data_IF_726777217527
#
_entry.id   IF_726777217527
#
_cell.length_a   1.000
_cell.length_b   1.000
_cell.length_c   1.000
_cell.angle_alpha   90.00
_cell.angle_beta   90.00
_cell.angle_gamma   90.00
#
_symmetry.space_group_name_H-M   'P 1'
#
loop_
_entity.id
_entity.type
_entity.pdbx_description
1 polymer ?
#
# COMPACT_ATOMS: atom_id res chain seq x y z
N UNK A 1 -19.56 7.41 -9.34
CA UNK A 1 -19.73 6.01 -8.61
C UNK A 1 -17.75 6.10 -8.16
N UNK A 2 -17.03 6.21 -9.38
CA UNK A 2 -15.65 5.67 -9.04
C UNK A 2 -14.74 6.77 -7.79
N UNK A 3 -15.37 8.13 -8.48
CA UNK A 3 -14.99 8.95 -7.18
C UNK A 3 -14.90 9.09 -5.91
N UNK A 4 -16.54 8.55 -5.53
CA UNK A 4 -16.88 8.42 -4.00
C UNK A 4 -16.67 7.01 -3.77
N UNK A 5 -16.23 5.87 -4.20
CA UNK A 5 -15.03 5.28 -3.90
C UNK A 5 -13.67 5.34 -3.02
N UNK A 6 -13.21 5.92 -4.11
CA UNK A 6 -11.45 6.40 -3.82
C UNK A 6 -11.91 7.29 -2.46
N UNK A 7 -12.44 8.50 -2.30
CA UNK A 7 -13.15 9.08 -1.04
C UNK A 7 -13.12 8.48 -0.05
N UNK A 8 -14.27 7.16 -0.07
CA UNK A 8 -14.50 6.58 1.24
C UNK A 8 -13.42 5.32 1.29
N UNK A 9 -12.73 5.31 0.22
CA UNK A 9 -11.68 4.15 0.41
C UNK A 9 -10.49 5.20 1.72
N UNK A 10 -10.01 5.95 0.63
CA UNK A 10 -9.35 7.38 1.86
C UNK A 10 -9.53 7.74 3.02
N UNK A 11 -11.03 7.65 3.36
CA UNK A 11 -11.74 8.25 4.56
C UNK A 11 -11.28 6.90 5.70
N UNK A 12 -11.69 5.38 5.29
CA UNK A 12 -11.62 4.60 6.53
C UNK A 12 -9.85 4.24 6.31
N UNK A 13 -9.17 4.76 5.56
CA UNK A 13 -7.36 4.35 5.95
C UNK A 13 -7.25 5.71 6.71
N UNK A 14 -7.48 6.93 6.54
CA UNK A 14 -7.48 8.03 7.59
C UNK A 14 -7.93 7.33 8.60
N UNK A 15 -9.55 7.08 9.01
CA UNK A 15 -10.13 6.75 10.77
C UNK A 15 -9.63 5.18 10.97
N UNK A 16 -8.84 4.20 10.28
CA UNK A 16 -8.36 3.25 10.85
C UNK A 16 -6.84 3.09 11.11
N UNK A 17 -6.18 3.83 10.28
CA UNK A 17 -4.77 3.77 10.88
C UNK A 17 -3.87 4.72 10.83
N UNK A 18 -4.54 6.34 10.09
CA UNK A 18 -4.24 7.76 10.60
C UNK A 18 -4.36 8.43 11.82
N UNK A 19 -5.58 7.74 12.24
CA UNK A 19 -6.02 8.69 13.41
C UNK A 19 -5.48 8.29 14.60
N UNK A 20 -4.79 6.44 14.97
CA UNK A 20 -4.06 6.08 15.55
C UNK A 20 -2.96 6.53 16.46
N UNK A 21 -2.53 7.55 15.23
CA UNK A 21 -1.51 8.48 15.07
C UNK A 21 -1.09 9.92 15.79
N UNK A 22 -0.25 10.48 16.95
CA UNK A 22 -0.50 12.10 16.98
C UNK A 22 0.13 12.56 16.13
N UNK A 23 -0.03 14.01 15.69
CA UNK A 23 0.61 15.12 14.88
C UNK A 23 1.97 14.85 14.77
N UNK A 24 2.55 14.52 15.63
CA UNK A 24 4.40 13.62 15.71
C UNK A 24 4.36 12.90 15.08
N UNK A 25 3.59 11.80 15.18
CA UNK A 25 3.50 10.62 14.34
C UNK A 25 4.00 9.27 15.14
N UNK A 26 3.72 9.90 16.79
CA UNK A 26 4.18 8.30 17.69
C UNK A 26 2.67 7.72 17.86
N UNK A 27 2.92 6.76 18.22
CA UNK A 27 1.25 5.57 18.17
C UNK A 27 1.26 6.12 19.43
N UNK A 28 -0.43 6.42 19.70
CA UNK A 28 -1.21 6.41 20.75
C UNK A 28 -1.00 5.10 22.13
N UNK A 29 -0.81 4.13 21.56
CA UNK A 29 -0.98 3.20 22.33
C UNK A 29 0.40 2.64 22.11
N UNK A 30 1.29 2.95 23.09
CA UNK A 30 3.19 2.46 23.33
C UNK A 30 3.22 0.94 23.73
N UNK A 31 1.82 0.02 23.52
CA UNK A 31 2.09 -1.37 24.13
C UNK A 31 1.96 -2.02 22.61
N UNK A 32 1.24 -1.51 21.29
CA UNK A 32 1.77 -2.50 20.15
C UNK A 32 2.46 -3.20 19.45
N UNK A 33 2.75 -4.02 20.33
CA UNK A 33 4.02 -4.72 19.20
C UNK A 33 3.69 -4.95 17.92
N UNK A 34 4.73 -4.20 17.40
CA UNK A 34 4.78 -4.23 15.50
C UNK A 34 4.33 -5.16 14.71
N UNK A 35 3.32 -5.50 14.05
CA UNK A 35 2.53 -6.24 13.40
C UNK A 35 3.51 -7.42 12.21
N UNK A 36 3.09 -8.75 12.47
CA UNK A 36 4.37 -9.56 11.12
C UNK A 36 4.92 -8.69 9.93
N UNK A 37 3.44 -8.30 9.38
CA UNK A 37 3.31 -7.99 8.23
C UNK A 37 4.17 -7.15 7.52
N UNK A 38 4.94 -5.76 8.83
CA UNK A 38 5.41 -4.59 8.65
C UNK A 38 6.92 -5.66 8.28
N UNK A 39 7.72 -6.53 9.24
CA UNK A 39 8.97 -7.24 9.09
C UNK A 39 8.48 -7.76 7.59
N UNK A 40 8.07 -7.98 7.12
CA UNK A 40 8.16 -8.92 5.80
C UNK A 40 8.16 -7.81 4.73
N UNK A 41 7.46 -6.57 4.76
CA UNK A 41 7.60 -5.42 3.63
C UNK A 41 8.81 -4.88 4.26
N UNK A 42 9.58 -4.73 4.92
CA UNK A 42 10.81 -4.02 5.43
C UNK A 42 11.76 -5.17 4.81
N UNK A 43 11.68 -6.08 4.92
CA UNK A 43 12.49 -7.44 4.00
C UNK A 43 12.63 -7.12 2.58
N UNK A 44 11.23 -7.23 1.75
CA UNK A 44 11.05 -7.41 0.61
C UNK A 44 11.92 -5.99 0.19
N UNK A 45 11.42 -4.92 1.04
CA UNK A 45 11.98 -3.45 0.84
C UNK A 45 13.14 -3.14 0.74
N UNK A 46 14.20 -4.08 1.60
CA UNK A 46 15.12 -4.02 2.23
C UNK A 46 15.75 -2.44 2.99
N UNK A 47 14.85 -2.27 3.45
CA UNK A 47 14.85 -0.98 4.05
C UNK A 47 15.83 -0.89 5.75
N UNK A 48 16.74 -0.35 6.21
CA UNK A 48 17.04 0.13 6.90
C UNK A 48 16.19 0.80 8.16
N UNK A 49 15.72 -0.45 9.34
CA UNK A 49 15.16 -0.30 10.04
C UNK A 49 15.53 1.45 11.13
N UNK A 50 16.40 1.76 11.30
CA UNK A 50 17.05 2.29 12.03
C UNK A 50 16.95 3.64 11.83
N UNK A 51 17.01 3.90 9.92
CA UNK A 51 16.92 5.31 9.28
C UNK A 51 14.99 5.32 9.23
N UNK A 52 15.11 4.53 8.88
CA UNK A 52 13.19 4.50 8.28
C UNK A 52 12.45 5.16 9.01
N UNK A 53 11.35 6.21 8.78
CA UNK A 53 10.61 6.46 9.78
C UNK A 53 9.25 6.37 9.30
N UNK A 54 8.95 4.98 10.80
CA UNK A 54 8.10 3.58 10.53
C UNK A 54 6.59 4.67 10.17
N UNK A 55 5.85 5.97 10.95
CA UNK A 55 4.81 6.12 10.02
C UNK A 55 4.76 6.21 8.64
N UNK A 56 6.12 7.21 7.88
CA UNK A 56 5.83 7.41 7.09
C UNK A 56 6.31 6.36 6.29
N UNK A 57 6.74 5.37 6.57
CA UNK A 57 7.11 4.11 6.00
C UNK A 57 5.30 3.36 5.97
N UNK A 58 4.67 3.13 7.20
CA UNK A 58 3.46 2.89 7.41
C UNK A 58 2.22 3.55 5.94
N UNK A 59 2.66 5.33 6.30
CA UNK A 59 1.79 5.62 4.98
C UNK A 59 2.16 5.36 3.52
N UNK A 60 3.56 5.01 3.18
CA UNK A 60 3.49 4.92 2.18
C UNK A 60 2.93 3.61 1.57
N UNK A 61 2.78 2.64 2.39
CA UNK A 61 2.98 1.26 1.79
C UNK A 61 1.11 1.32 2.23
N UNK A 62 0.49 2.39 2.84
CA UNK A 62 -0.93 1.70 2.73
C UNK A 62 -1.67 2.69 1.66
N UNK A 63 -0.97 3.92 1.33
CA UNK A 63 -1.10 4.66 0.03
C UNK A 63 -0.70 3.76 -1.12
N UNK A 64 -0.26 3.05 -0.97
CA UNK A 64 0.34 2.04 -2.35
C UNK A 64 -0.77 0.93 -2.17
N UNK A 65 -1.17 0.41 -1.19
CA UNK A 65 -2.42 -0.23 -1.52
C UNK A 65 -3.31 0.24 -1.45
N UNK A 66 -3.97 1.05 -1.50
CA UNK A 66 -5.05 1.72 -1.56
C UNK A 66 -5.50 2.14 -2.99
N UNK A 67 -4.20 2.23 -3.52
CA UNK A 67 -4.07 2.58 -4.83
C UNK A 67 -4.51 1.07 -5.48
N UNK A 68 -3.54 -0.19 -5.72
CA UNK A 68 -3.87 -1.17 -6.04
C UNK A 68 -5.42 -1.37 -5.80
N UNK A 69 -5.88 -1.60 -5.03
CA UNK A 69 -7.06 -1.95 -4.75
C UNK A 69 -8.43 -1.15 -5.38
N UNK A 70 -7.92 0.18 -5.22
CA UNK A 70 -8.49 0.90 -6.78
C UNK A 70 -8.34 0.50 -8.14
N UNK A 71 -7.73 0.02 -8.37
CA UNK A 71 -6.81 -0.62 -9.67
C UNK A 71 -7.71 -2.00 -10.03
N UNK A 72 -7.23 -2.69 -8.89
CA UNK A 72 -8.02 -3.93 -9.09
C UNK A 72 -9.53 -3.83 -9.08
N UNK A 73 -10.33 -3.62 -8.36
CA UNK A 73 -11.36 -2.93 -8.90
C UNK A 73 -12.13 -2.03 -9.95
N UNK A 74 -11.40 -1.43 -10.58
CA UNK A 74 -11.20 -1.04 -11.78
C UNK A 74 -11.53 -2.38 -12.81
N UNK A 75 -10.46 -2.63 -13.04
CA UNK A 75 -9.82 -3.87 -14.08
C UNK A 75 -11.24 -4.78 -13.85
N UNK A 76 -11.61 -5.78 -12.58
CA UNK A 76 -12.37 -6.20 -12.32
C UNK A 76 -13.83 -5.86 -12.57
N UNK A 77 -14.13 -5.20 -12.71
CA UNK A 77 -15.74 -4.22 -12.70
C UNK A 77 -15.68 -3.34 -13.84
N UNK A 78 -15.28 -2.36 -14.23
CA UNK A 78 -15.29 -1.77 -15.36
C UNK A 78 -14.71 -1.93 -16.52
N UNK A 79 -13.92 -2.68 -17.08
CA UNK A 79 -13.70 -3.42 -18.19
C UNK A 79 -14.43 -4.44 -18.86
N UNK A 80 -14.71 -3.78 -19.86
CA UNK A 80 -15.96 -4.95 -20.31
C UNK A 80 -15.60 -6.14 -21.39
N UNK A 81 -14.56 -7.06 -20.56
CA UNK A 81 -14.85 -8.43 -20.96
C UNK A 81 -15.86 -9.32 -21.14
N UNK A 82 -16.59 -9.46 -21.59
CA UNK A 82 -17.52 -10.81 -22.05
C UNK A 82 -17.10 -11.70 -21.51
N UNK A 83 -16.57 -12.35 -21.87
CA UNK A 83 -15.81 -13.98 -21.02
C UNK A 83 -15.51 -13.75 -19.55
N UNK A 84 -15.65 -14.17 -18.69
CA UNK A 84 -15.69 -14.06 -17.62
C UNK A 84 -14.32 -15.06 -17.32
N UNK A 85 -13.91 -16.07 -18.08
CA UNK A 85 -12.73 -16.68 -17.95
C UNK A 85 -11.37 -16.03 -18.47
N UNK A 86 -11.91 -15.32 -19.48
CA UNK A 86 -10.60 -14.73 -20.23
C UNK A 86 -10.50 -13.38 -18.93
N UNK A 87 -11.29 -12.66 -19.13
CA UNK A 87 -11.64 -11.33 -17.25
C UNK A 87 -10.69 -11.89 -16.17
N UNK A 88 -10.92 -12.82 -15.57
CA UNK A 88 -10.32 -13.71 -14.58
C UNK A 88 -8.87 -13.65 -15.10
N UNK A 89 -8.12 -14.27 -15.97
CA UNK A 89 -6.87 -14.48 -16.46
C UNK A 89 -6.52 -13.40 -16.40
N UNK A 90 -7.01 -12.28 -17.26
CA UNK A 90 -7.00 -11.08 -17.56
C UNK A 90 -6.30 -9.96 -16.22
N UNK A 91 -7.19 -10.25 -15.74
CA UNK A 91 -7.08 -9.28 -14.22
C UNK A 91 -5.53 -9.74 -13.08
N UNK A 92 -5.94 -11.45 -13.51
CA UNK A 92 -5.27 -11.79 -12.64
C UNK A 92 -3.43 -11.63 -12.45
N UNK A 93 -3.23 -11.47 -14.54
CA UNK A 93 -1.90 -11.26 -14.88
C UNK A 93 -1.85 -9.67 -14.64
N UNK A 94 -2.84 -8.66 -14.78
CA UNK A 94 -2.74 -7.09 -14.07
C UNK A 94 -2.61 -7.04 -13.02
N UNK A 95 -2.70 -7.27 -11.83
CA UNK A 95 -3.12 -7.37 -10.73
C UNK A 95 -1.66 -8.16 -10.23
N UNK A 96 -0.59 -8.89 -11.07
CA UNK A 96 0.49 -9.28 -10.77
C UNK A 96 1.30 -7.90 -11.04
N UNK A 97 1.15 -7.73 -12.12
CA UNK A 97 2.05 -6.27 -12.69
C UNK A 97 1.75 -4.97 -12.04
N UNK A 98 0.75 -4.57 -11.50
CA UNK A 98 0.11 -3.72 -10.32
C UNK A 98 1.70 -3.79 -9.26
N UNK A 99 1.52 -4.89 -8.60
CA UNK A 99 2.02 -5.16 -7.59
C UNK A 99 3.76 -5.48 -7.54
N UNK A 100 3.50 -5.41 -9.07
CA UNK A 100 5.62 -5.76 -9.24
C UNK A 100 5.67 -4.01 -9.32
N UNK A 101 5.57 -3.35 -10.13
CA UNK A 101 5.51 -1.42 -10.25
C UNK A 101 5.26 -1.03 -8.76
N UNK A 102 4.21 -1.46 -8.00
CA UNK A 102 4.01 -0.81 -6.31
C UNK A 102 5.20 -1.03 -5.83
N UNK A 103 5.70 -2.32 -6.14
CA UNK A 103 7.11 -2.89 -5.46
C UNK A 103 8.50 -1.52 -5.78
N UNK A 104 8.17 -1.86 -6.70
CA UNK A 104 9.59 -0.89 -7.81
C UNK A 104 9.41 0.72 -7.32
N UNK A 105 8.33 1.08 -7.38
CA UNK A 105 8.51 2.37 -6.70
C UNK A 105 8.21 3.06 -5.56
N UNK A 106 8.28 2.16 -4.12
CA UNK A 106 8.24 1.97 -3.03
C UNK A 106 9.62 2.07 -2.58
N UNK A 107 10.36 0.79 -3.56
CA UNK A 107 12.27 0.59 -3.39
C UNK A 107 12.36 2.22 -3.96
N UNK A 108 12.59 3.05 -5.00
CA UNK A 108 12.93 3.86 -5.14
C UNK A 108 13.17 4.80 -4.17
N UNK A 109 11.68 4.78 -3.94
CA UNK A 109 10.83 6.08 -2.94
C UNK A 109 12.02 6.01 -1.77
N UNK A 110 11.95 4.70 -0.99
CA UNK A 110 12.99 4.49 0.15
C UNK A 110 14.41 4.45 -0.27
N UNK A 111 15.15 4.54 -1.07
CA UNK A 111 16.17 4.50 -1.85
C UNK A 111 16.87 6.06 -2.03
N UNK A 112 15.77 7.04 -2.49
CA UNK A 112 15.94 8.31 -2.34
C UNK A 112 16.05 8.76 -1.43
N UNK A 113 15.11 8.35 -0.19
CA UNK A 113 15.24 9.22 0.71
C UNK A 113 16.55 8.55 2.05
N UNK A 114 17.49 7.59 1.51
CA UNK A 114 18.57 7.01 2.11
C UNK A 114 18.40 5.94 3.02
N UNK A 115 17.03 5.50 2.92
CA UNK A 115 16.67 4.80 4.07
C UNK A 115 16.74 2.82 3.91
N UNK A 116 17.24 2.70 2.47
CA UNK A 116 17.34 1.54 1.69
C UNK A 116 18.68 1.24 2.51
N UNK A 117 19.00 -0.18 2.83
CA UNK A 117 20.63 -1.05 3.21
C UNK A 117 20.92 -1.28 1.56
N UNK A 118 21.39 -0.28 0.64
CA UNK A 118 22.63 -0.58 -0.31
C UNK A 118 23.65 -1.61 -0.10
#
# INVERSE_FOLDING_TARGET
MAILFVLISYFIFYVLYISKFDVKGRALDETAKEPNDIAVYIKILNIDRKRVNYRHFLHAIYLTLSIDLGLTYFIFYEVPIKNIVLKFLFGFIVILFILWISIMILRLYFEKRGERND
#
